data_IF_852939691922
#
_entry.id   IF_852939691922
#
_cell.length_a   1.000
_cell.length_b   1.000
_cell.length_c   1.000
_cell.angle_alpha   90.00
_cell.angle_beta   90.00
_cell.angle_gamma   90.00
#
_symmetry.space_group_name_H-M   'P 1'
#
loop_
_entity.id
_entity.type
_entity.pdbx_description
1 polymer ?
#
# COMPACT_ATOMS: atom_id res chain seq x y z
N UNK A 1 -0.74 -14.80 13.92
CA UNK A 1 -0.55 -14.84 12.75
C UNK A 1 0.46 -14.01 12.41
N UNK A 2 1.86 -14.55 11.87
CA UNK A 2 3.32 -14.02 11.43
C UNK A 2 2.61 -12.82 10.43
N UNK A 3 3.17 -11.48 10.99
CA UNK A 3 3.60 -10.41 9.87
C UNK A 3 4.96 -10.44 9.10
N UNK A 4 5.96 -11.55 9.16
CA UNK A 4 6.67 -11.65 8.40
C UNK A 4 6.44 -12.22 7.40
N UNK A 5 4.99 -13.32 6.83
CA UNK A 5 4.64 -14.00 5.40
C UNK A 5 4.23 -12.96 4.41
N UNK A 6 3.69 -11.95 4.74
CA UNK A 6 2.95 -11.15 3.66
C UNK A 6 3.77 -10.51 3.17
N UNK A 7 4.86 -9.76 3.13
CA UNK A 7 6.10 -9.30 2.86
C UNK A 7 6.88 -9.83 1.56
N UNK A 8 7.32 -11.41 1.50
CA UNK A 8 7.81 -12.86 1.02
C UNK A 8 7.00 -12.97 -0.51
N UNK A 9 6.03 -12.17 -0.74
CA UNK A 9 5.38 -12.32 -2.08
C UNK A 9 5.38 -11.28 -3.02
N UNK A 10 5.95 -10.42 -2.64
CA UNK A 10 6.24 -8.78 -3.19
C UNK A 10 7.28 -9.60 -4.37
N UNK A 11 6.36 -8.92 -5.46
CA UNK A 11 7.09 -9.14 -6.57
C UNK A 11 7.99 -7.25 -7.29
N UNK A 12 8.57 -7.20 -7.80
CA UNK A 12 9.50 -5.97 -8.39
C UNK A 12 9.04 -6.32 -9.72
N UNK A 13 8.49 -5.85 -10.66
CA UNK A 13 8.69 -5.66 -12.32
C UNK A 13 9.13 -4.26 -12.07
N UNK A 14 9.77 -4.15 -13.79
CA UNK A 14 9.66 -2.85 -14.08
C UNK A 14 10.07 -2.73 -16.04
N UNK A 15 9.93 -1.75 -17.08
CA UNK A 15 9.47 -2.24 -17.86
C UNK A 15 8.58 -0.85 -18.57
N UNK A 16 8.11 -1.22 -20.00
CA UNK A 16 7.69 -0.01 -20.67
C UNK A 16 5.99 -1.22 -20.12
N UNK A 17 4.76 0.27 -20.16
CA UNK A 17 4.12 0.38 -19.66
C UNK A 17 3.14 -0.54 -20.55
N UNK A 18 2.36 -2.14 -20.33
CA UNK A 18 2.04 -3.21 -21.08
C UNK A 18 0.91 -3.67 -20.40
N UNK A 19 0.25 -4.41 -21.10
CA UNK A 19 -0.25 -5.92 -20.12
C UNK A 19 0.58 -6.56 -19.13
N UNK A 20 0.49 -7.29 -18.18
CA UNK A 20 1.03 -7.83 -17.22
C UNK A 20 1.29 -7.36 -15.81
N UNK A 21 1.08 -5.86 -15.59
CA UNK A 21 1.19 -4.94 -14.48
C UNK A 21 0.02 -4.98 -13.73
N UNK A 22 -1.34 -6.43 -14.06
CA UNK A 22 -2.50 -5.95 -13.46
C UNK A 22 -1.79 -7.41 -12.56
N UNK A 23 -2.95 -7.63 -11.38
CA UNK A 23 -3.54 -9.19 -10.68
C UNK A 23 -4.43 -9.79 -11.82
N UNK A 24 -4.16 -11.14 -12.13
CA UNK A 24 -2.96 -11.74 -12.45
C UNK A 24 -2.81 -11.24 -13.45
N UNK A 25 -1.02 -11.78 -13.92
CA UNK A 25 -0.31 -11.53 -15.15
C UNK A 25 -0.68 -11.08 -16.77
N UNK A 26 -1.95 -11.65 -17.01
CA UNK A 26 -2.47 -11.09 -18.23
C UNK A 26 -3.92 -10.25 -17.95
N UNK A 27 -3.83 -9.30 -16.90
CA UNK A 27 -5.03 -8.51 -16.59
C UNK A 27 -4.19 -6.77 -17.23
N UNK A 28 -4.79 -5.89 -16.72
CA UNK A 28 -4.49 -4.46 -16.69
C UNK A 28 -4.90 -3.83 -15.64
N UNK A 29 -4.19 -2.80 -15.09
CA UNK A 29 -5.16 -2.34 -14.07
C UNK A 29 -4.73 -0.61 -14.41
N UNK A 30 -5.59 -0.07 -13.48
CA UNK A 30 -5.83 1.52 -14.06
C UNK A 30 -5.31 2.35 -14.35
N UNK A 31 -3.64 2.08 -13.91
CA UNK A 31 -2.51 2.81 -14.14
C UNK A 31 -2.23 2.40 -15.44
N UNK A 32 -2.53 1.42 -16.62
CA UNK A 32 -2.17 1.57 -18.00
C UNK A 32 -2.99 2.50 -18.85
N UNK A 33 -4.61 2.61 -18.40
CA UNK A 33 -5.01 4.01 -19.32
C UNK A 33 -5.02 5.03 -18.65
N UNK A 34 -4.46 5.02 -17.43
CA UNK A 34 -3.88 6.44 -16.63
C UNK A 34 -2.62 6.94 -17.55
N UNK A 35 -1.91 6.12 -17.24
CA UNK A 35 -0.65 6.63 -17.83
C UNK A 35 -0.15 6.70 -19.28
N UNK A 36 -1.18 6.10 -20.82
CA UNK A 36 -1.26 6.43 -21.53
C UNK A 36 -2.29 7.43 -22.26
N UNK A 37 -3.28 8.22 -21.54
CA UNK A 37 -3.80 9.08 -21.21
C UNK A 37 -2.54 10.33 -20.96
N UNK A 38 -2.37 10.77 -19.92
CA UNK A 38 -1.00 11.37 -19.55
C UNK A 38 -0.11 11.66 -20.52
N UNK A 39 0.52 10.34 -21.08
CA UNK A 39 1.57 10.57 -22.20
C UNK A 39 0.82 11.44 -23.29
N UNK A 40 -0.26 11.02 -23.96
CA UNK A 40 -0.72 12.20 -24.73
C UNK A 40 -1.12 13.44 -24.54
N UNK A 41 -1.52 13.97 -23.30
CA UNK A 41 -2.01 14.89 -22.64
C UNK A 41 -0.68 16.09 -22.33
N UNK A 42 0.64 15.19 -21.91
CA UNK A 42 1.56 16.07 -21.62
C UNK A 42 2.31 16.20 -22.73
N UNK A 43 2.58 15.45 -23.25
CA UNK A 43 3.68 15.01 -24.55
C UNK A 43 4.75 14.94 -24.23
N UNK A 44 5.13 14.26 -23.19
CA UNK A 44 6.34 13.77 -22.47
C UNK A 44 6.00 12.78 -21.86
N UNK A 45 7.34 11.67 -21.25
CA UNK A 45 7.36 10.49 -20.83
C UNK A 45 6.93 10.90 -19.31
N UNK A 46 6.30 9.87 -18.46
CA UNK A 46 5.86 9.48 -17.59
C UNK A 46 6.29 8.67 -16.63
N UNK A 47 6.49 8.79 -15.82
CA UNK A 47 6.79 7.27 -14.77
C UNK A 47 5.70 7.37 -13.84
N UNK A 48 5.52 5.58 -13.72
CA UNK A 48 4.22 5.56 -13.24
C UNK A 48 4.73 4.13 -11.74
N UNK A 49 4.99 4.73 -10.68
CA UNK A 49 5.55 3.96 -10.30
C UNK A 49 4.04 3.41 -9.30
N UNK A 50 3.59 1.92 -9.60
CA UNK A 50 2.60 0.99 -9.18
C UNK A 50 3.04 0.34 -7.71
N UNK A 51 2.73 0.54 -7.00
CA UNK A 51 2.26 -0.21 -4.99
C UNK A 51 1.02 -0.44 -5.06
N UNK A 52 1.05 -1.82 -4.99
CA UNK A 52 -0.58 -2.33 -4.30
C UNK A 52 -0.27 -3.56 -4.04
N UNK A 53 -1.27 -4.05 -2.81
CA UNK A 53 -0.68 -5.00 -1.93
C UNK A 53 -2.72 -5.66 -1.55
N UNK A 54 -2.81 -6.73 -2.15
CA UNK A 54 -4.16 -7.40 -2.00
C UNK A 54 -4.52 -7.07 -0.45
N UNK A 55 -5.54 -6.92 -0.38
CA UNK A 55 -6.72 -6.78 1.05
C UNK A 55 -6.12 -5.89 2.11
N UNK A 56 -5.29 -4.72 1.70
CA UNK A 56 -5.27 -3.69 2.61
C UNK A 56 -5.94 -2.68 2.84
N UNK A 57 -6.73 -1.98 3.53
CA UNK A 57 -7.05 -1.38 4.15
C UNK A 57 -6.58 0.51 4.01
N UNK A 58 -7.39 1.63 3.39
CA UNK A 58 -6.82 2.57 3.51
C UNK A 58 -7.19 3.77 4.74
N UNK A 59 -7.71 3.07 5.65
CA UNK A 59 -7.95 3.19 7.14
C UNK A 59 -6.70 2.97 8.15
N UNK A 60 -6.41 1.97 7.99
CA UNK A 60 -5.15 1.15 8.85
C UNK A 60 -4.01 0.95 7.93
N UNK A 61 -3.82 0.54 6.74
CA UNK A 61 -2.88 -0.01 6.31
C UNK A 61 -2.12 0.98 5.65
N UNK A 62 -2.80 1.40 4.95
CA UNK A 62 -2.00 2.74 4.16
C UNK A 62 -2.29 4.45 4.72
N UNK A 63 -2.64 4.17 6.01
CA UNK A 63 -2.70 5.34 7.26
C UNK A 63 -1.83 6.39 7.13
N UNK A 64 -1.49 7.22 6.30
CA UNK A 64 -0.74 8.57 6.39
C UNK A 64 -0.55 8.89 7.82
N UNK A 65 0.81 9.56 8.28
CA UNK A 65 0.81 10.27 9.37
C UNK A 65 0.53 11.10 9.57
N UNK A 66 -0.21 11.73 8.57
CA UNK A 66 -1.17 13.19 8.62
C UNK A 66 -2.51 12.91 9.10
N UNK A 67 -2.76 11.74 9.07
CA UNK A 67 -4.12 10.91 9.46
C UNK A 67 -4.50 11.13 10.89
N UNK A 68 -3.34 11.40 11.67
CA UNK A 68 -2.95 10.81 13.04
C UNK A 68 -3.37 9.36 13.51
N UNK A 69 -3.13 8.86 14.52
CA UNK A 69 -3.06 7.76 14.91
C UNK A 69 -5.01 6.90 14.84
N UNK A 70 -4.49 5.54 14.97
CA UNK A 70 -6.33 5.04 14.56
C UNK A 70 -7.23 5.12 15.73
N UNK A 71 -8.29 5.69 15.18
CA UNK A 71 -9.46 6.32 15.91
C UNK A 71 -10.53 4.87 16.18
N UNK A 72 -10.58 3.91 17.62
CA UNK A 72 -11.34 3.07 17.99
C UNK A 72 -12.70 4.28 17.79
N UNK A 73 -13.80 2.98 17.09
CA UNK A 73 -15.26 2.68 17.42
C UNK A 73 -15.22 2.61 18.76
N UNK A 74 -17.11 3.19 19.11
CA UNK A 74 -16.91 2.49 20.71
C UNK A 74 -17.68 1.34 19.90
N UNK A 75 -18.18 0.61 19.38
CA UNK A 75 -18.41 -0.64 18.56
C UNK A 75 -17.24 -1.49 19.09
N UNK A 76 -15.93 -1.05 18.58
CA UNK A 76 -15.13 -1.66 18.90
C UNK A 76 -14.15 -2.24 19.94
N UNK A 77 -14.39 -0.52 20.71
CA UNK A 77 -14.11 -0.95 22.23
C UNK A 77 -14.90 -1.49 23.18
N UNK A 78 -16.23 -1.77 22.70
CA UNK A 78 -17.38 -2.66 23.58
C UNK A 78 -16.75 -4.27 23.12
N UNK A 79 -17.03 -4.13 21.70
CA UNK A 79 -16.33 -6.20 21.73
C UNK A 79 -15.50 -6.45 22.22
N UNK A 80 -14.19 -4.97 22.57
CA UNK A 80 -12.97 -5.98 23.19
C UNK A 80 -12.94 -6.51 24.73
N UNK A 81 -13.84 -5.65 25.02
CA UNK A 81 -14.31 -5.53 26.55
C UNK A 81 -15.07 -7.21 26.80
N UNK A 82 -16.27 -7.11 26.28
CA UNK A 82 -17.16 -7.95 26.01
C UNK A 82 -15.99 -9.71 25.80
N UNK A 83 -14.84 -9.50 25.49
CA UNK A 83 -14.30 -10.49 25.04
C UNK A 83 -13.54 -10.44 26.17
N UNK A 84 -12.96 -9.88 27.15
CA UNK A 84 -11.74 -9.82 28.18
C UNK A 84 -10.29 -9.16 27.65
N UNK A 85 -10.76 -8.91 26.02
CA UNK A 85 -8.92 -8.63 25.75
C UNK A 85 -7.80 -7.28 26.61
N UNK A 86 -7.16 -7.74 26.53
CA UNK A 86 -6.35 -6.46 26.88
C UNK A 86 -5.96 -4.98 25.88
N UNK A 87 -7.05 -3.90 26.67
CA UNK A 87 -7.10 -3.26 25.37
C UNK A 87 -5.63 -2.23 25.47
N UNK A 88 -4.85 -2.10 26.37
CA UNK A 88 -3.81 -1.46 26.02
C UNK A 88 -2.36 -2.30 25.13
N UNK A 89 -2.72 -3.68 25.32
CA UNK A 89 -2.09 -4.40 24.58
C UNK A 89 -2.16 -3.91 22.96
N UNK A 90 -4.06 -4.48 22.60
CA UNK A 90 -4.31 -4.15 21.87
C UNK A 90 -4.17 -2.97 20.59
N UNK A 91 -4.46 -1.54 21.87
CA UNK A 91 -3.82 -0.42 21.03
C UNK A 91 -2.22 0.03 20.70
N UNK A 92 -1.02 -0.79 21.23
CA UNK A 92 -0.17 -0.86 20.58
C UNK A 92 0.15 -1.65 19.95
N UNK A 93 -0.43 -2.74 19.63
CA UNK A 93 -0.29 -3.34 18.41
C UNK A 93 -0.80 -2.92 17.00
N UNK A 94 -2.18 -2.34 17.35
CA UNK A 94 -2.50 -1.55 16.47
C UNK A 94 -1.74 -0.40 15.47
N UNK A 95 -1.19 0.55 16.51
CA UNK A 95 -0.46 1.06 16.33
C UNK A 95 0.65 0.78 15.73
N UNK A 96 1.66 -0.13 16.09
CA UNK A 96 2.71 -0.88 15.02
C UNK A 96 2.37 -1.37 13.56
N UNK A 97 0.60 -1.68 13.62
CA UNK A 97 0.45 -1.90 12.77
C UNK A 97 -0.29 -1.08 11.15
N UNK A 98 -0.36 0.08 12.00
CA UNK A 98 -1.25 1.49 10.94
C UNK A 98 -0.46 2.14 10.60
N UNK A 99 -0.63 2.03 9.20
CA UNK A 99 0.29 2.81 8.13
C UNK A 99 1.75 1.96 7.80
N UNK A 100 1.78 0.89 8.28
CA UNK A 100 3.04 -0.16 7.62
C UNK A 100 3.05 -0.16 5.86
N UNK A 101 2.21 -0.14 5.56
CA UNK A 101 1.48 -0.08 3.89
C UNK A 101 2.17 1.33 3.37
N UNK A 102 1.53 2.56 4.28
CA UNK A 102 2.36 3.67 3.61
C UNK A 102 3.48 3.72 3.42
N UNK A 103 4.21 3.35 5.04
CA UNK A 103 5.37 3.58 4.57
C UNK A 103 6.54 2.63 3.42
N UNK A 104 5.99 1.50 3.43
CA UNK A 104 6.57 0.54 2.43
C UNK A 104 5.93 1.37 1.19
N UNK A 105 4.93 1.94 0.38
CA UNK A 105 5.03 2.75 -0.54
C UNK A 105 6.21 3.93 -0.43
N UNK A 106 6.20 4.44 0.27
CA UNK A 106 7.62 5.66 0.38
C UNK A 106 8.77 5.02 0.20
N UNK A 107 8.84 4.36 0.83
CA UNK A 107 10.17 3.33 0.83
C UNK A 107 10.55 3.19 -0.63
N UNK A 108 9.91 2.32 -1.40
CA UNK A 108 9.58 2.09 -2.76
C UNK A 108 9.72 2.61 -3.25
N UNK A 109 8.88 4.10 -3.73
CA UNK A 109 9.06 5.25 -4.41
C UNK A 109 10.59 5.94 -4.31
N UNK A 110 11.19 6.38 -2.78
CA UNK A 110 12.46 6.93 -3.00
C UNK A 110 13.46 6.07 -3.51
N UNK A 111 13.30 4.33 -3.43
CA UNK A 111 14.04 3.37 -4.12
C UNK A 111 14.25 3.86 -5.44
N UNK A 112 13.21 3.69 -5.96
CA UNK A 112 13.12 3.84 -7.71
C UNK A 112 13.45 4.95 -7.76
N UNK A 113 13.02 6.11 -7.51
CA UNK A 113 13.70 7.67 -7.68
C UNK A 113 15.24 7.72 -7.55
N UNK A 114 16.22 6.63 -6.76
CA UNK A 114 17.34 7.08 -6.12
C UNK A 114 18.19 6.60 -7.54
N UNK A 115 17.33 5.59 -8.38
CA UNK A 115 18.24 5.25 -9.36
C UNK A 115 17.09 4.95 -11.09
N UNK A 116 16.36 5.97 -11.20
CA UNK A 116 15.46 6.16 -11.93
C UNK A 116 16.25 5.51 -13.73
N UNK A 117 17.44 5.70 -13.79
CA UNK A 117 17.79 4.64 -15.01
C UNK A 117 17.78 3.16 -14.79
N UNK A 118 17.55 2.84 -13.88
CA UNK A 118 17.27 1.38 -13.91
C UNK A 118 15.84 0.73 -14.71
N UNK A 119 14.71 1.45 -14.24
CA UNK A 119 13.33 1.76 -14.51
C UNK A 119 13.06 1.94 -16.05
#
# INVERSE_FOLDING_TARGET
GCLGDAYSDLQEASGRLTVGFGAPEDKIGPEFTFGVTMEKLLGEPILIIKTAWGGRSLHTDFRPPSAGPYAWSEYELERCKERGEDLAKLRAEKLEATGVYYREMIKHVKFVLADIKRV
#
